data_IF_950588742886
#
_entry.id   IF_950588742886
#
_cell.length_a   1.000
_cell.length_b   1.000
_cell.length_c   1.000
_cell.angle_alpha   90.00
_cell.angle_beta   90.00
_cell.angle_gamma   90.00
#
_symmetry.space_group_name_H-M   'P 1'
#
loop_
_entity.id
_entity.type
_entity.pdbx_description
1 polymer ?
#
# COMPACT_ATOMS: atom_id res chain seq x y z
N UNK A 1 14.63 2.22 20.67
CA UNK A 1 14.93 3.09 19.55
C UNK A 1 14.41 2.86 18.88
N UNK A 2 13.74 3.93 17.52
CA UNK A 2 13.28 4.48 16.25
C UNK A 2 13.67 3.10 15.35
N UNK A 3 13.24 2.54 14.33
CA UNK A 3 13.97 1.67 13.47
C UNK A 3 14.55 2.78 12.35
N UNK A 4 15.58 2.09 12.02
CA UNK A 4 16.16 2.47 11.06
C UNK A 4 15.65 2.98 9.47
N UNK A 5 15.57 3.63 8.44
CA UNK A 5 15.00 3.34 7.33
C UNK A 5 15.61 2.13 6.95
N UNK A 6 16.54 1.68 6.62
CA UNK A 6 17.27 0.29 5.81
C UNK A 6 15.91 -1.14 6.69
N UNK A 7 16.52 -1.31 8.08
CA UNK A 7 15.00 -1.78 8.86
C UNK A 7 13.43 -1.70 8.17
N UNK A 8 13.29 -0.64 7.58
CA UNK A 8 12.05 -0.83 7.48
C UNK A 8 11.77 -1.11 5.95
N UNK A 9 12.94 -1.09 4.93
CA UNK A 9 12.75 -1.47 3.21
C UNK A 9 13.23 -3.16 3.80
N UNK A 10 13.63 -3.65 4.17
CA UNK A 10 14.18 -4.87 4.69
C UNK A 10 12.89 -5.38 4.71
N UNK A 11 11.93 -4.98 6.02
CA UNK A 11 10.68 -5.08 6.22
C UNK A 11 9.92 -5.47 4.95
N UNK A 12 9.57 -3.72 3.98
CA UNK A 12 8.63 -3.80 3.44
C UNK A 12 9.21 -4.54 2.05
N UNK A 13 10.36 -5.25 2.06
CA UNK A 13 10.81 -6.20 0.71
C UNK A 13 10.52 -7.25 1.53
N UNK A 14 10.47 -7.85 2.50
CA UNK A 14 10.04 -9.02 2.85
C UNK A 14 8.41 -9.25 2.59
N UNK A 15 7.53 -8.36 3.18
CA UNK A 15 6.11 -8.30 2.84
C UNK A 15 6.03 -8.01 1.37
N UNK A 16 6.49 -7.40 0.74
CA UNK A 16 6.72 -7.54 -1.04
C UNK A 16 6.52 -8.31 -1.66
N UNK A 17 7.21 -9.81 -1.26
CA UNK A 17 7.55 -10.71 -1.56
C UNK A 17 5.75 -11.73 -1.17
N UNK A 18 5.57 -11.60 -0.03
CA UNK A 18 4.12 -12.02 0.19
C UNK A 18 2.93 -11.64 -0.86
N UNK A 19 2.53 -10.18 -1.09
CA UNK A 19 2.34 -9.13 -2.17
C UNK A 19 2.32 -10.25 -3.49
N UNK A 20 3.59 -10.41 -4.03
CA UNK A 20 3.47 -10.50 -4.94
C UNK A 20 3.38 -12.08 -5.11
N UNK A 21 3.92 -13.08 -4.12
CA UNK A 21 3.37 -14.29 -4.38
C UNK A 21 1.48 -14.22 -4.70
N UNK A 22 0.42 -13.52 -3.50
CA UNK A 22 -0.56 -13.71 -3.88
C UNK A 22 -1.45 -13.13 -4.85
N UNK A 23 -0.52 -12.04 -5.07
CA UNK A 23 -0.67 -11.09 -6.81
C UNK A 23 -0.59 -12.61 -7.80
N UNK A 24 0.15 -13.33 -7.74
CA UNK A 24 0.56 -14.49 -8.52
C UNK A 24 -0.41 -15.70 -8.73
N UNK A 25 -0.60 -15.61 -7.28
CA UNK A 25 -2.12 -16.26 -6.99
C UNK A 25 -3.58 -15.75 -7.92
N UNK A 26 -3.96 -14.28 -7.57
CA UNK A 26 -4.87 -13.95 -7.87
C UNK A 26 -4.87 -13.84 -9.54
N UNK A 27 -3.90 -13.82 -10.06
CA UNK A 27 -3.58 -13.77 -11.30
C UNK A 27 -3.92 -15.31 -12.19
N UNK A 28 -3.63 -16.43 -11.48
CA UNK A 28 -3.81 -17.48 -12.03
C UNK A 28 -4.86 -17.84 -11.74
N UNK A 29 -5.78 -17.71 -10.77
CA UNK A 29 -7.14 -18.15 -10.19
C UNK A 29 -7.94 -16.94 -11.93
N UNK A 30 -7.57 -15.85 -12.09
CA UNK A 30 -8.14 -15.10 -12.95
C UNK A 30 -7.99 -15.54 -14.52
N UNK A 31 -6.72 -16.34 -14.62
CA UNK A 31 -6.46 -16.32 -16.11
C UNK A 31 -6.94 -18.13 -16.50
N UNK A 32 -6.97 -18.95 -15.06
CA UNK A 32 -7.35 -20.44 -15.65
C UNK A 32 -8.37 -20.81 -14.87
N UNK A 33 -9.00 -20.15 -14.00
CA UNK A 33 -9.96 -20.83 -13.40
C UNK A 33 -11.56 -19.80 -13.74
N UNK A 34 -11.12 -18.69 -13.45
CA UNK A 34 -12.37 -17.32 -13.74
C UNK A 34 -12.28 -16.74 -14.23
N UNK A 35 -12.01 -16.88 -16.07
CA UNK A 35 -11.62 -15.86 -17.22
C UNK A 35 -12.48 -15.18 -17.27
N UNK A 36 -13.74 -15.24 -16.38
CA UNK A 36 -14.98 -14.43 -16.73
C UNK A 36 -14.63 -12.79 -16.04
N UNK A 37 -14.20 -12.97 -15.14
CA UNK A 37 -13.53 -12.03 -14.15
C UNK A 37 -12.98 -11.05 -14.76
N UNK A 38 -12.21 -10.96 -16.19
CA UNK A 38 -11.56 -9.74 -16.63
C UNK A 38 -12.32 -8.74 -17.51
N UNK A 39 -13.43 -9.70 -17.65
CA UNK A 39 -14.82 -8.99 -18.27
C UNK A 39 -14.72 -7.76 -17.36
N UNK A 40 -14.48 -7.72 -15.90
CA UNK A 40 -14.81 -6.83 -15.11
C UNK A 40 -14.32 -5.52 -15.25
N UNK A 41 -12.83 -5.54 -16.13
CA UNK A 41 -11.99 -4.71 -16.01
C UNK A 41 -11.72 -4.20 -17.62
N UNK A 42 -13.24 -5.22 -18.27
CA UNK A 42 -13.02 -4.15 -19.72
C UNK A 42 -14.42 -3.33 -19.93
N UNK A 43 -15.18 -3.61 -18.90
CA UNK A 43 -16.64 -2.64 -19.16
C UNK A 43 -16.78 -1.36 -18.69
N UNK A 44 -15.77 -0.99 -17.91
CA UNK A 44 -15.67 0.72 -17.85
C UNK A 44 -14.36 0.87 -16.57
N UNK A 45 -14.33 2.26 -16.61
CA UNK A 45 -12.58 2.46 -15.82
C UNK A 45 -13.18 2.24 -14.29
N UNK A 46 -14.48 2.49 -13.87
CA UNK A 46 -15.07 2.31 -12.62
C UNK A 46 -15.39 1.14 -12.21
N UNK A 47 -15.74 0.33 -13.19
CA UNK A 47 -15.48 -1.46 -12.58
C UNK A 47 -14.04 -2.24 -12.47
N UNK A 48 -13.14 -1.59 -13.31
CA UNK A 48 -11.89 -1.78 -12.92
C UNK A 48 -11.20 -1.53 -11.92
N UNK A 49 -11.63 -0.19 -11.23
CA UNK A 49 -11.22 0.37 -10.18
C UNK A 49 -11.35 -0.53 -9.45
N UNK A 50 -13.12 -0.95 -9.01
CA UNK A 50 -13.59 -1.21 -7.75
C UNK A 50 -13.24 -2.83 -7.81
N UNK A 51 -13.20 -3.19 -9.17
CA UNK A 51 -12.28 -5.21 -9.07
C UNK A 51 -11.13 -4.91 -8.86
N UNK A 52 -10.42 -3.68 -8.93
CA UNK A 52 -8.86 -3.90 -9.01
C UNK A 52 -8.94 -3.45 -7.27
N UNK A 53 -9.50 -2.58 -6.91
CA UNK A 53 -9.40 -2.25 -5.36
C UNK A 53 -10.00 -3.41 -4.35
N UNK A 54 -10.92 -4.54 -4.74
CA UNK A 54 -11.80 -5.08 -3.64
C UNK A 54 -10.44 -7.00 -3.82
N UNK A 55 -9.76 -6.73 -5.45
CA UNK A 55 -9.39 -8.05 -5.47
C UNK A 55 -8.06 -8.31 -5.16
N UNK A 56 -7.17 -6.97 -4.69
CA UNK A 56 -6.01 -5.88 -4.45
C UNK A 56 -5.79 -5.30 -3.34
N UNK A 57 -6.19 -4.15 -3.41
CA UNK A 57 -6.01 -3.54 -2.82
C UNK A 57 -6.64 -3.52 -1.37
N UNK A 58 -7.55 -4.03 -1.26
CA UNK A 58 -8.26 -4.28 0.26
C UNK A 58 -7.80 -5.71 1.19
N UNK A 59 -7.73 -6.61 0.49
CA UNK A 59 -7.08 -7.53 0.83
C UNK A 59 -5.46 -7.52 1.35
N UNK A 60 -4.44 -6.80 0.59
CA UNK A 60 -3.26 -5.95 0.70
C UNK A 60 -3.35 -5.14 2.29
N UNK A 61 -3.86 -4.31 2.36
CA UNK A 61 -4.52 -3.54 3.25
C UNK A 61 -5.26 -4.08 4.67
N UNK A 62 -5.97 -5.22 4.43
CA UNK A 62 -6.16 -5.96 5.75
C UNK A 62 -5.10 -6.66 6.25
N UNK A 63 -4.20 -7.19 5.37
CA UNK A 63 -2.94 -7.92 5.53
C UNK A 63 -2.00 -7.21 6.64
N UNK A 64 -1.80 -5.60 6.36
CA UNK A 64 -0.91 -4.68 7.44
C UNK A 64 -1.90 -4.50 8.58
N UNK A 65 -3.43 -4.35 8.26
CA UNK A 65 -4.33 -4.04 9.51
C UNK A 65 -4.26 -4.92 10.06
N UNK A 66 -4.82 -6.28 9.90
CA UNK A 66 -4.70 -7.17 11.22
C UNK A 66 -3.55 -7.49 11.66
N UNK A 67 -2.27 -7.81 10.83
CA UNK A 67 -1.12 -8.11 11.48
C UNK A 67 -0.43 -7.18 12.24
N UNK A 68 -0.19 -5.65 11.89
CA UNK A 68 0.00 -5.07 12.74
C UNK A 68 -0.57 -4.51 14.16
N UNK A 69 -1.63 -5.12 14.05
CA UNK A 69 -2.83 -5.23 15.37
C UNK A 69 -2.28 -5.69 16.49
N UNK A 70 -2.89 -5.38 17.65
CA UNK A 70 -2.58 -6.14 18.85
C UNK A 70 -2.23 -7.49 19.07
N UNK A 71 -3.63 -8.28 18.07
CA UNK A 71 -3.86 -9.41 17.82
C UNK A 71 -2.71 -10.36 17.79
N UNK A 72 -1.76 -9.81 16.67
CA UNK A 72 -0.17 -10.78 15.63
C UNK A 72 1.06 -9.42 15.65
N UNK A 73 0.36 -8.32 16.34
CA UNK A 73 2.07 -7.52 16.90
C UNK A 73 2.75 -6.76 15.63
N UNK A 74 2.96 -7.57 14.25
CA UNK A 74 4.02 -6.93 12.84
C UNK A 74 3.57 -8.22 11.81
N UNK A 75 3.66 -7.28 11.12
CA UNK A 75 3.52 -8.07 9.64
C UNK A 75 5.38 -8.65 10.19
N UNK A 76 4.74 -9.57 8.38
CA UNK A 76 5.71 -10.68 8.47
C UNK A 76 7.27 -10.44 8.53
N UNK A 77 7.36 -9.52 7.60
CA UNK A 77 8.77 -8.49 6.87
C UNK A 77 9.21 -7.80 8.21
N UNK A 78 8.01 -7.09 9.05
CA UNK A 78 8.40 -6.55 10.09
C UNK A 78 8.97 -7.56 11.36
N UNK A 79 8.41 -8.85 11.97
CA UNK A 79 8.88 -9.89 12.85
C UNK A 79 9.86 -10.42 12.09
N UNK A 80 10.23 -10.46 10.62
CA UNK A 80 11.82 -11.31 10.56
C UNK A 80 12.80 -9.83 10.73
N UNK A 81 12.68 -8.57 10.81
CA UNK A 81 13.57 -7.43 10.98
C UNK A 81 13.51 -6.97 12.65
N UNK A 82 13.30 -7.47 13.40
CA UNK A 82 12.64 -7.11 14.27
C UNK A 82 11.99 -5.91 14.81
N UNK A 83 10.88 -5.33 14.04
CA UNK A 83 10.76 -4.06 14.21
C UNK A 83 8.85 -4.30 14.69
N UNK A 84 8.91 -3.26 15.15
CA UNK A 84 6.87 -2.81 14.84
C UNK A 84 6.41 -1.56 14.97
N UNK A 85 5.14 -1.81 14.79
CA UNK A 85 4.04 -0.30 14.69
C UNK A 85 4.36 -0.59 16.17
N UNK A 86 3.69 1.32 16.98
CA UNK A 86 3.45 1.70 18.09
C UNK A 86 2.55 2.81 18.05
N UNK A 87 1.88 3.25 18.92
CA UNK A 87 1.16 4.36 18.99
C UNK A 87 2.44 5.83 19.78
N UNK A 88 2.01 6.22 20.24
CA UNK A 88 2.74 7.70 20.87
C UNK A 88 3.07 7.25 22.01
N UNK A 89 2.30 7.26 22.73
CA UNK A 89 2.40 6.63 24.40
C UNK A 89 3.16 5.13 24.52
N UNK A 90 3.05 4.64 23.67
CA UNK A 90 4.04 3.19 23.60
C UNK A 90 3.09 1.98 23.26
N UNK A 91 1.66 2.07 23.13
CA UNK A 91 0.76 1.06 23.34
C UNK A 91 0.87 0.38 21.70
N UNK A 92 0.14 -1.23 21.73
CA UNK A 92 -0.17 -1.67 20.62
C UNK A 92 -1.17 -0.77 19.61
N UNK A 93 -0.77 -0.67 18.45
CA UNK A 93 -1.98 0.18 17.94
C UNK A 93 -3.60 -0.41 17.62
N UNK A 94 -4.29 0.84 17.68
CA UNK A 94 -6.00 0.12 17.34
C UNK A 94 -5.71 -0.06 16.24
N UNK A 95 -7.06 -0.61 15.89
CA UNK A 95 -7.88 -1.03 14.53
C UNK A 95 -7.80 -0.01 13.94
N UNK A 96 -8.20 1.36 13.92
CA UNK A 96 -9.22 2.22 13.50
C UNK A 96 -7.47 3.07 13.29
N UNK A 97 -6.86 2.92 13.99
CA UNK A 97 -5.95 3.89 13.64
C UNK A 97 -4.79 2.97 12.97
N UNK A 98 -4.65 1.78 12.54
CA UNK A 98 -4.04 1.41 11.45
C UNK A 98 -4.67 1.34 9.98
N UNK A 99 -6.07 1.43 10.37
CA UNK A 99 -7.26 1.91 9.15
C UNK A 99 -6.98 3.15 8.40
N UNK A 100 -6.62 4.26 8.87
CA UNK A 100 -6.36 5.83 8.69
C UNK A 100 -5.20 5.13 8.22
N UNK A 101 -4.12 4.83 8.88
CA UNK A 101 -2.60 4.58 8.94
C UNK A 101 -2.53 4.51 6.92
N UNK A 102 -3.20 3.29 6.88
CA UNK A 102 -3.25 2.20 5.71
C UNK A 102 -3.84 2.72 4.36
N UNK A 103 -4.71 3.18 4.39
CA UNK A 103 -5.12 3.95 3.48
C UNK A 103 -4.49 5.50 2.97
N UNK A 104 -4.00 6.08 4.17
CA UNK A 104 -3.07 7.07 3.50
C UNK A 104 -1.83 6.55 2.90
N UNK A 105 -1.53 5.27 3.47
CA UNK A 105 -0.15 4.29 3.37
C UNK A 105 -0.47 4.23 1.50
N UNK A 106 -1.33 3.86 1.41
CA UNK A 106 -2.07 3.05 -0.06
C UNK A 106 -2.38 3.76 -0.81
N UNK A 107 -2.13 5.45 -0.78
CA UNK A 107 -3.13 6.53 -1.48
C UNK A 107 -2.36 6.75 -3.03
N UNK A 108 -1.23 6.77 -3.09
CA UNK A 108 -0.17 6.52 -4.46
C UNK A 108 -0.33 5.30 -4.54
N UNK A 109 -0.76 4.51 -4.33
CA UNK A 109 -1.06 3.02 -5.10
C UNK A 109 -2.53 3.05 -5.88
N UNK A 110 -3.69 3.39 -5.16
CA UNK A 110 -4.68 3.57 -5.28
C UNK A 110 -4.89 4.36 -6.79
N UNK A 111 -4.11 5.83 -6.26
CA UNK A 111 -4.23 6.69 -7.44
C UNK A 111 -3.37 6.07 -8.86
N UNK A 112 -2.74 4.96 -8.61
CA UNK A 112 -2.06 4.19 -10.04
C UNK A 112 -2.81 3.83 -10.52
N UNK A 113 -3.77 2.74 -9.70
CA UNK A 113 -4.79 2.29 -10.52
C UNK A 113 -5.84 2.51 -11.24
N UNK A 114 -6.24 3.87 -10.55
CA UNK A 114 -7.43 4.94 -11.02
C UNK A 114 -6.85 5.71 -12.15
N UNK A 115 -5.18 5.88 -12.66
CA UNK A 115 -4.73 6.62 -13.84
C UNK A 115 -4.88 5.31 -14.62
N UNK A 116 -3.80 4.63 -14.56
CA UNK A 116 -3.83 3.09 -15.35
C UNK A 116 -5.14 2.43 -16.22
N UNK A 117 -5.89 2.23 -15.17
CA UNK A 117 -7.32 2.11 -15.80
C UNK A 117 -8.17 2.83 -17.00
N UNK A 118 -7.79 4.19 -16.47
CA UNK A 118 -8.13 5.59 -17.64
C UNK A 118 -6.97 5.47 -18.52
N UNK A 119 -5.77 5.33 -18.41
CA UNK A 119 -4.96 4.71 -19.82
C UNK A 119 -5.48 4.08 -20.40
N UNK A 120 -5.55 2.71 -20.08
CA UNK A 120 -6.06 1.56 -20.82
C UNK A 120 -6.83 2.01 -21.63
N UNK A 121 -8.30 2.13 -21.06
CA UNK A 121 -9.45 2.57 -21.69
C UNK A 121 -9.13 3.91 -23.00
N UNK A 122 -8.19 4.35 -22.62
CA UNK A 122 -7.88 5.98 -23.85
C UNK A 122 -7.28 5.25 -24.95
N UNK A 123 -6.36 3.73 -24.69
CA UNK A 123 -6.10 2.89 -25.43
C UNK A 123 -4.53 3.56 -26.45
N UNK A 124 -4.83 4.20 -27.62
CA UNK A 124 -3.79 4.78 -28.63
C UNK A 124 -4.24 6.05 -28.90
N UNK A 125 -5.18 6.72 -27.96
CA UNK A 125 -6.05 7.93 -28.00
C UNK A 125 -4.74 9.02 -27.56
N UNK A 126 -5.66 10.16 -27.72
CA UNK A 126 -4.59 11.30 -26.92
C UNK A 126 -4.76 11.59 -25.70
N UNK A 127 -3.54 11.07 -24.77
CA UNK A 127 -3.87 11.34 -23.33
C UNK A 127 -3.75 12.53 -22.47
N UNK A 128 -5.12 13.13 -22.53
CA UNK A 128 -5.34 14.63 -21.83
C UNK A 128 -4.18 14.79 -20.75
N UNK A 129 -3.70 16.27 -20.70
CA UNK A 129 -2.91 17.01 -20.10
C UNK A 129 -3.24 16.54 -18.20
N UNK A 130 -4.35 16.50 -17.93
CA UNK A 130 -4.69 15.71 -16.30
C UNK A 130 -4.34 14.73 -15.62
N UNK A 131 -4.01 13.73 -16.84
CA UNK A 131 -3.41 12.64 -16.50
C UNK A 131 -2.04 12.82 -16.34
N UNK A 132 -1.37 13.30 -17.17
CA UNK A 132 0.39 13.88 -16.85
C UNK A 132 0.23 14.44 -15.33
N UNK A 133 -0.55 14.95 -14.98
CA UNK A 133 -0.48 15.80 -14.12
C UNK A 133 -0.51 14.70 -12.87
N UNK A 134 -1.87 14.26 -13.01
CA UNK A 134 -1.92 13.27 -12.34
C UNK A 134 -1.32 12.12 -11.45
N UNK A 135 -0.45 11.96 -12.88
CA UNK A 135 1.03 11.04 -12.63
C UNK A 135 2.29 11.72 -12.25
N UNK A 136 2.28 12.62 -12.01
CA UNK A 136 3.48 13.70 -11.52
C UNK A 136 3.13 13.82 -9.81
N UNK A 137 1.36 14.17 -9.67
CA UNK A 137 1.47 14.28 -8.75
C UNK A 137 1.44 13.34 -7.73
N UNK A 138 1.42 11.88 -8.05
CA UNK A 138 1.61 10.17 -7.67
C UNK A 138 3.08 10.52 -7.32
N UNK A 139 3.98 10.65 -8.21
CA UNK A 139 5.58 10.97 -7.88
C UNK A 139 5.88 11.87 -6.72
N UNK A 140 5.06 12.79 -7.05
CA UNK A 140 5.98 13.60 -5.64
C UNK A 140 4.94 12.77 -4.29
N UNK A 141 4.08 12.11 -4.20
CA UNK A 141 3.67 11.36 -3.35
C UNK A 141 4.20 10.73 -2.61
N UNK A 142 5.03 10.11 -3.83
CA UNK A 142 5.88 8.71 -3.55
C UNK A 142 7.18 9.16 -2.72
N UNK A 143 7.65 10.14 -3.26
CA UNK A 143 8.91 10.48 -2.87
C UNK A 143 8.52 11.39 -1.47
N UNK A 144 7.93 12.16 -1.43
CA UNK A 144 7.52 12.78 -0.22
C UNK A 144 7.70 11.69 1.13
N UNK A 145 6.66 10.12 0.39
CA UNK A 145 6.30 9.43 2.04
C UNK A 145 8.17 8.42 2.22
N UNK A 146 9.00 8.73 0.94
CA UNK A 146 10.34 8.47 1.20
C UNK A 146 11.21 8.84 1.77
N UNK A 147 11.23 10.30 1.36
CA UNK A 147 12.24 11.89 2.11
C UNK A 147 11.51 11.87 3.18
N UNK A 148 10.63 11.93 3.87
CA UNK A 148 10.14 12.10 5.16
C UNK A 148 10.56 10.83 6.16
N UNK A 149 10.49 9.38 5.61
CA UNK A 149 10.93 8.05 6.67
C UNK A 149 12.41 8.78 6.74
N UNK A 150 13.33 8.98 5.12
CA UNK A 150 14.87 8.88 5.43
C UNK A 150 15.19 9.96 6.70
N UNK A 151 15.02 11.46 6.44
CA UNK A 151 15.12 12.73 6.93
C UNK A 151 14.39 12.94 8.31
N UNK A 152 13.59 12.39 8.57
CA UNK A 152 12.53 12.92 9.85
C UNK A 152 13.51 12.38 10.92
N UNK A 153 13.67 13.00 11.96
CA UNK A 153 14.09 13.00 13.39
C UNK A 153 13.84 11.43 13.93
N UNK A 154 12.50 11.12 13.78
CA UNK A 154 11.51 9.74 13.92
C UNK A 154 11.53 8.90 13.04
N UNK A 155 12.21 8.95 12.11
CA UNK A 155 12.33 8.02 10.89
C UNK A 155 11.13 7.58 10.42
N UNK A 156 9.98 8.64 10.88
CA UNK A 156 8.63 8.59 10.15
C UNK A 156 8.37 9.09 8.90
N UNK A 157 7.60 8.30 8.22
CA UNK A 157 7.02 8.40 6.59
C UNK A 157 5.62 9.76 7.05
N UNK A 158 5.36 10.42 5.97
CA UNK A 158 3.93 11.14 6.23
C UNK A 158 2.97 10.53 6.71
N UNK A 159 2.78 9.16 6.21
CA UNK A 159 1.30 8.70 6.76
C UNK A 159 1.78 8.24 8.58
N UNK A 160 2.51 7.95 8.87
CA UNK A 160 2.80 7.37 10.17
C UNK A 160 2.69 8.84 11.10
N UNK A 161 3.61 10.20 10.31
CA UNK A 161 2.82 11.35 11.23
C UNK A 161 1.42 11.71 11.72
N UNK A 162 0.95 11.76 10.23
CA UNK A 162 -0.34 12.44 10.06
C UNK A 162 -1.56 11.12 11.44
N UNK A 163 -1.16 9.94 11.49
CA UNK A 163 -1.85 9.42 12.41
C UNK A 163 -0.94 8.91 13.82
N UNK A 164 -0.39 10.05 14.05
CA UNK A 164 0.61 9.80 15.39
C UNK A 164 1.35 8.44 15.79
N UNK A 165 1.93 7.57 14.68
CA UNK A 165 2.68 6.38 14.64
C UNK A 165 4.07 6.30 14.89
N UNK A 166 4.28 5.10 15.57
CA UNK A 166 6.09 5.47 15.17
C UNK A 166 6.67 3.53 15.22
N UNK A 167 7.66 3.48 14.38
CA UNK A 167 8.09 2.26 14.27
C UNK A 167 9.60 2.06 14.79
N UNK A 168 9.48 1.21 15.99
CA UNK A 168 10.34 1.16 16.81
C UNK A 168 11.14 0.00 16.83
N UNK A 169 12.80 -0.72 17.11
CA UNK A 169 13.22 -2.07 17.25
C UNK A 169 12.37 -2.47 18.36
N UNK A 170 12.26 -4.06 18.19
CA UNK A 170 11.86 -4.95 19.67
C UNK A 170 12.91 -5.64 20.17
#
# INVERSE_FOLDING_TARGET
MYASFINRFKAFMIDYLLILAYLMIVLIINIFLFPSLQDLFKQSPILAELSGFLMVTLPISLYFIISDSNRIGQSFGKKTTGIKVIEKNGESPSIIRLTYRTIIKFLPWELSHFLVYRLIYIGDGEVPLIYFVIGGVIYVLILVYILSAVFSKKKQSVYDKLVGMYVVKV
#
